data_IF_361834496061
#
_entry.id   IF_361834496061
#
_cell.length_a   1.000
_cell.length_b   1.000
_cell.length_c   1.000
_cell.angle_alpha   90.00
_cell.angle_beta   90.00
_cell.angle_gamma   90.00
#
_symmetry.space_group_name_H-M   'P 1'
#
loop_
_entity.id
_entity.type
_entity.pdbx_description
1 polymer ?
#
# COMPACT_ATOMS: atom_id res chain seq x y z
N UNK A 1 23.05 14.11 -6.21
CA UNK A 1 22.57 12.46 -5.97
C UNK A 1 21.74 12.20 -4.93
N UNK A 2 20.48 11.44 -5.39
CA UNK A 2 19.25 10.87 -4.07
C UNK A 2 19.85 9.98 -3.60
N UNK A 3 19.88 10.17 -2.05
CA UNK A 3 20.18 9.06 -1.00
C UNK A 3 19.30 8.39 -0.76
N UNK A 4 17.88 8.41 -1.17
CA UNK A 4 16.69 7.67 -0.13
C UNK A 4 16.40 7.12 -1.42
N UNK A 5 16.74 7.19 -2.88
CA UNK A 5 16.44 6.06 -3.89
C UNK A 5 16.31 4.80 -3.79
N UNK A 6 17.56 4.74 -3.48
CA UNK A 6 18.14 2.81 -2.77
C UNK A 6 17.77 2.13 -1.89
N UNK A 7 17.80 2.91 -0.72
CA UNK A 7 16.68 2.48 0.39
C UNK A 7 15.28 2.37 0.08
N UNK A 8 14.31 3.02 -0.81
CA UNK A 8 13.16 3.08 -1.02
C UNK A 8 12.94 2.19 -1.79
N UNK A 9 13.73 1.23 -3.00
CA UNK A 9 13.72 0.65 -3.85
C UNK A 9 13.43 -0.96 -3.20
N UNK A 10 14.70 -0.95 -1.63
CA UNK A 10 14.93 -2.32 -1.33
C UNK A 10 13.83 -2.37 -0.09
N UNK A 11 13.58 -1.17 0.23
CA UNK A 11 12.39 -1.18 1.05
C UNK A 11 10.52 -1.87 0.29
N UNK A 12 10.76 -1.54 -1.05
CA UNK A 12 9.53 -1.41 -2.02
C UNK A 12 9.80 -3.42 -2.22
N UNK A 13 10.72 -3.73 -3.00
CA UNK A 13 11.16 -5.29 -3.10
C UNK A 13 11.19 -5.98 -1.75
N UNK A 14 11.55 -5.65 -0.39
CA UNK A 14 11.16 -6.11 0.87
C UNK A 14 9.42 -6.30 0.78
N UNK A 15 9.14 -5.25 1.02
CA UNK A 15 7.20 -5.04 0.71
C UNK A 15 6.62 -6.02 -0.17
N UNK A 16 7.47 -6.54 -1.54
CA UNK A 16 7.07 -6.83 -2.53
C UNK A 16 7.22 -8.71 -2.07
N UNK A 17 8.04 -8.86 -1.69
CA UNK A 17 8.47 -10.09 -1.10
C UNK A 17 8.09 -10.83 -0.07
N UNK A 18 7.40 -9.64 1.31
CA UNK A 18 6.92 -9.55 1.89
C UNK A 18 4.70 -10.20 1.88
N UNK A 19 4.30 -9.62 0.51
CA UNK A 19 3.27 -9.80 0.11
C UNK A 19 2.66 -11.21 -0.49
N UNK A 20 3.89 -11.63 -1.26
CA UNK A 20 3.92 -12.90 -1.54
C UNK A 20 4.38 -14.06 -0.46
N UNK A 21 4.95 -13.71 0.48
CA UNK A 21 5.23 -14.53 1.69
C UNK A 21 3.93 -14.71 2.72
N UNK A 22 3.11 -13.62 2.82
CA UNK A 22 1.95 -13.19 3.20
C UNK A 22 0.92 -14.56 2.35
N UNK A 23 0.99 -14.45 1.24
CA UNK A 23 -0.19 -15.21 0.10
C UNK A 23 0.37 -16.36 0.60
N UNK A 24 1.72 -17.08 0.40
CA UNK A 24 1.55 -18.49 1.30
C UNK A 24 1.33 -18.70 2.32
N UNK A 25 1.92 -18.22 2.97
CA UNK A 25 1.23 -18.19 4.79
C UNK A 25 -0.29 -18.39 5.13
N UNK A 26 -0.64 -17.66 4.58
CA UNK A 26 -2.51 -17.49 4.21
C UNK A 26 -3.03 -19.00 3.57
N UNK A 27 -1.99 -19.61 2.96
CA UNK A 27 -2.80 -20.76 1.71
C UNK A 27 -1.83 -22.30 2.81
N UNK A 28 -0.73 -22.05 3.53
CA UNK A 28 -0.55 -23.34 4.26
C UNK A 28 -1.54 -24.13 5.01
N UNK A 29 -2.61 -23.38 6.01
CA UNK A 29 -3.52 -24.48 7.04
C UNK A 29 -4.44 -24.83 5.41
N UNK A 30 -4.22 -24.68 3.98
CA UNK A 30 -5.51 -25.34 2.99
C UNK A 30 -5.95 -24.95 2.30
N UNK A 31 -6.69 -24.94 1.64
CA UNK A 31 -7.79 -23.99 0.72
C UNK A 31 -9.10 -24.49 0.97
N UNK A 32 -10.16 -22.79 1.54
CA UNK A 32 -11.44 -22.70 1.79
C UNK A 32 -11.51 -21.17 1.14
N UNK A 33 -12.61 -20.60 1.26
CA UNK A 33 -13.51 -19.74 0.30
C UNK A 33 -12.44 -18.05 0.95
N UNK A 34 -12.40 -18.39 2.78
CA UNK A 34 -11.84 -17.43 3.10
C UNK A 34 -10.25 -17.08 2.93
N UNK A 35 -9.86 -18.04 3.13
CA UNK A 35 -7.96 -18.29 2.44
C UNK A 35 -7.97 -18.06 1.44
N UNK A 36 -8.61 -18.28 0.11
CA UNK A 36 -8.23 -18.04 -1.21
C UNK A 36 -8.44 -16.30 -1.02
N UNK A 37 -9.75 -15.67 -1.04
CA UNK A 37 -9.82 -14.52 -0.92
C UNK A 37 -8.66 -13.77 -0.26
N UNK A 38 -8.10 -14.16 0.66
CA UNK A 38 -7.18 -13.23 1.70
C UNK A 38 -5.96 -13.48 0.56
N UNK A 39 -5.22 -14.46 0.61
CA UNK A 39 -4.10 -15.14 -0.31
C UNK A 39 -4.08 -14.11 -1.76
N UNK A 40 -5.47 -13.91 -2.39
CA UNK A 40 -5.39 -13.50 -3.68
C UNK A 40 -5.62 -12.03 -3.40
N UNK A 41 -6.20 -11.25 -2.19
CA UNK A 41 -5.56 -10.06 -1.96
C UNK A 41 -3.88 -9.73 -1.77
N UNK A 42 -3.56 -10.70 -0.95
CA UNK A 42 -1.87 -10.67 -0.84
C UNK A 42 -1.45 -10.55 -2.20
N UNK A 43 -1.86 -11.71 -3.03
CA UNK A 43 -1.24 -11.82 -4.33
C UNK A 43 -1.50 -10.66 -5.39
N UNK A 44 -2.32 -10.13 -5.49
CA UNK A 44 -2.23 -8.58 -6.33
C UNK A 44 -1.68 -7.75 -5.67
N UNK A 45 -1.69 -7.80 -4.10
CA UNK A 45 -0.57 -6.57 -3.59
C UNK A 45 0.26 -6.71 -4.01
N UNK A 46 1.30 -7.94 -3.90
CA UNK A 46 2.71 -8.15 -4.25
C UNK A 46 2.64 -8.04 -6.08
N UNK A 47 1.75 -8.13 -6.98
CA UNK A 47 2.11 -8.05 -8.48
C UNK A 47 2.26 -6.31 -8.11
N UNK A 48 0.75 -5.95 -8.35
CA UNK A 48 0.73 -4.26 -8.21
C UNK A 48 2.14 -3.54 -7.67
N UNK A 49 2.30 -4.09 -6.17
CA UNK A 49 3.92 -3.56 -5.85
C UNK A 49 5.05 -3.74 -6.41
N UNK A 50 5.20 -4.44 -7.28
CA UNK A 50 6.20 -5.01 -8.33
C UNK A 50 5.87 -4.08 -9.24
N UNK A 51 5.19 -4.17 -9.91
CA UNK A 51 4.58 -2.98 -11.03
C UNK A 51 5.54 -1.68 -10.60
N UNK A 52 4.69 -1.16 -9.23
CA UNK A 52 4.93 0.45 -8.77
C UNK A 52 6.10 0.52 -8.76
N UNK A 53 6.37 -0.50 -8.16
CA UNK A 53 8.36 -0.10 -7.68
C UNK A 53 9.20 -0.06 -8.84
N UNK A 54 8.81 -0.79 -9.98
CA UNK A 54 9.66 -0.87 -11.30
C UNK A 54 9.03 0.73 -11.88
N UNK A 55 8.22 1.03 -12.25
CA UNK A 55 7.93 2.92 -12.40
C UNK A 55 8.07 3.62 -11.32
N UNK A 56 7.96 3.51 -10.58
CA UNK A 56 8.55 4.53 -9.43
C UNK A 56 10.21 4.66 -9.70
N UNK A 57 10.66 3.62 -9.58
CA UNK A 57 11.86 3.39 -9.66
C UNK A 57 12.68 4.54 -10.76
N UNK A 58 12.08 4.12 -11.80
CA UNK A 58 11.84 5.17 -13.07
C UNK A 58 11.88 5.87 -12.84
N UNK A 59 10.82 6.50 -12.63
CA UNK A 59 10.07 8.13 -11.64
C UNK A 59 11.29 9.15 -11.25
N UNK A 60 11.73 8.35 -10.22
CA UNK A 60 12.63 8.91 -9.50
C UNK A 60 14.09 9.26 -9.87
N UNK A 61 14.59 8.46 -11.25
CA UNK A 61 15.67 8.52 -12.20
C UNK A 61 15.23 9.63 -13.06
N UNK A 62 14.09 10.61 -12.93
CA UNK A 62 13.19 11.20 -14.18
C UNK A 62 13.32 10.60 -15.46
N UNK A 63 13.38 9.47 -15.81
CA UNK A 63 12.74 8.49 -16.73
C UNK A 63 11.53 8.22 -16.73
N UNK A 64 10.96 9.01 -18.56
CA UNK A 64 9.85 8.87 -18.72
C UNK A 64 9.44 7.51 -18.68
N UNK A 65 8.25 6.99 -18.56
CA UNK A 65 7.06 5.48 -18.81
C UNK A 65 6.59 5.65 -19.69
N UNK A 66 6.45 5.38 -20.99
CA UNK A 66 5.72 5.50 -21.84
C UNK A 66 4.26 4.74 -21.91
N UNK A 67 2.83 5.07 -22.07
CA UNK A 67 1.58 4.44 -22.00
C UNK A 67 1.90 2.61 -22.68
N UNK A 68 2.56 2.59 -23.64
CA UNK A 68 3.01 1.73 -24.64
C UNK A 68 4.04 0.81 -23.15
N UNK A 69 4.71 0.74 -22.78
CA UNK A 69 5.36 0.22 -21.28
C UNK A 69 4.29 -0.45 -20.69
N UNK A 70 4.55 -1.95 -20.85
CA UNK A 70 3.67 -3.07 -20.45
C UNK A 70 3.23 -3.16 -18.69
N UNK A 71 4.81 -2.80 -18.44
CA UNK A 71 4.39 -2.64 -16.72
C UNK A 71 3.58 -1.95 -16.67
N UNK A 72 3.69 -0.23 -16.88
CA UNK A 72 2.69 0.57 -17.40
C UNK A 72 1.41 -0.09 -17.33
N UNK A 73 1.36 0.04 -18.15
CA UNK A 73 -0.34 -0.85 -18.42
C UNK A 73 -0.60 -2.04 -17.77
N UNK A 74 0.17 -2.95 -17.17
CA UNK A 74 -0.15 -4.46 -16.06
C UNK A 74 -0.70 -3.27 -14.79
N UNK A 75 0.16 -2.17 -14.28
CA UNK A 75 0.32 -1.12 -13.08
C UNK A 75 -1.67 -0.54 -13.67
N UNK A 76 -1.86 -0.27 -14.11
CA UNK A 76 -3.03 0.89 -14.66
C UNK A 76 -4.29 -0.35 -14.79
N UNK A 77 -3.95 -1.61 -15.42
CA UNK A 77 -5.19 -1.99 -15.37
C UNK A 77 -5.48 -3.30 -14.06
N UNK A 78 -4.44 -3.44 -13.48
CA UNK A 78 -4.42 -4.34 -11.80
C UNK A 78 -4.55 -3.51 -10.58
N UNK A 79 -4.50 -2.63 -10.54
CA UNK A 79 -4.42 -1.52 -9.47
C UNK A 79 -6.05 -1.05 -9.20
N UNK A 80 -6.66 -1.36 -10.40
CA UNK A 80 -8.05 -1.16 -10.08
C UNK A 80 -8.86 -2.27 -9.41
N UNK A 81 -8.37 -3.61 -9.79
CA UNK A 81 -9.06 -4.56 -9.37
C UNK A 81 -8.92 -5.06 -7.66
N UNK A 82 -7.28 -4.48 -7.86
CA UNK A 82 -6.67 -4.85 -6.17
C UNK A 82 -7.78 -3.40 -5.01
N UNK A 83 -7.84 -2.91 -5.57
CA UNK A 83 -8.57 -1.40 -4.93
C UNK A 83 -10.17 -2.06 -4.54
N UNK A 84 -10.85 -2.29 -5.50
CA UNK A 84 -12.24 -2.62 -5.50
C UNK A 84 -11.91 -4.20 -4.79
N UNK A 85 -11.42 -5.01 -4.78
CA UNK A 85 -11.33 -6.12 -3.60
C UNK A 85 -10.98 -6.09 -2.58
N UNK A 86 -10.10 -4.47 -2.06
CA UNK A 86 -9.96 -4.22 -0.64
C UNK A 86 -11.06 -3.75 -0.58
N UNK A 87 -12.23 -2.64 -1.04
CA UNK A 87 -13.70 -2.34 -0.84
C UNK A 87 -14.12 -3.25 -0.50
N UNK A 88 -14.66 -4.26 -1.48
CA UNK A 88 -15.24 -5.52 -1.03
C UNK A 88 -14.83 -5.93 -0.30
N UNK A 89 -13.69 -6.42 0.32
CA UNK A 89 -13.89 -6.93 1.84
C UNK A 89 -13.64 -6.72 2.74
N UNK A 90 -13.35 -4.76 2.57
CA UNK A 90 -13.74 -4.33 3.78
C UNK A 90 -15.21 -3.88 4.39
N UNK A 91 -15.84 -4.13 2.92
CA UNK A 91 -17.94 -3.86 2.90
C UNK A 91 -18.06 -5.13 3.61
N UNK A 92 -17.27 -6.10 3.33
CA UNK A 92 -17.84 -7.25 3.70
C UNK A 92 -17.75 -7.69 5.10
N UNK A 93 -16.19 -7.79 5.58
CA UNK A 93 -16.06 -7.04 7.33
C UNK A 93 -17.31 -5.88 7.93
N UNK A 94 -17.92 -4.70 7.06
CA UNK A 94 -18.60 -4.21 8.07
C UNK A 94 -20.00 -4.62 7.77
N UNK A 95 -20.11 -5.51 7.30
CA UNK A 95 -21.72 -6.39 6.82
C UNK A 95 -21.36 -7.39 7.98
N UNK A 96 -20.29 -8.37 7.99
CA UNK A 96 -20.25 -8.85 9.11
C UNK A 96 -19.87 -8.31 10.81
N UNK A 97 -20.60 -7.05 10.69
CA UNK A 97 -20.62 -6.60 11.92
C UNK A 97 -21.64 -6.75 12.82
N UNK A 98 -22.68 -7.12 12.00
CA UNK A 98 -24.21 -7.22 12.48
C UNK A 98 -23.88 -8.15 13.16
N UNK A 99 -23.09 -9.23 13.34
CA UNK A 99 -23.31 -10.60 14.15
C UNK A 99 -22.61 -10.60 14.95
N UNK A 100 -21.60 -9.41 15.77
CA UNK A 100 -20.57 -9.32 16.26
C UNK A 100 -21.63 -8.91 17.59
N UNK A 101 -21.09 -9.56 18.79
CA UNK A 101 -20.94 -9.62 19.80
C UNK A 101 -20.76 -8.24 20.74
N UNK A 102 -21.35 -6.90 20.42
CA UNK A 102 -21.47 -5.78 20.89
C UNK A 102 -21.08 -5.53 21.90
N UNK A 103 -21.43 -6.41 23.17
CA UNK A 103 -21.30 -6.12 24.62
C UNK A 103 -20.08 -6.83 24.49
N UNK A 104 -18.86 -6.96 23.98
CA UNK A 104 -17.63 -7.44 24.25
C UNK A 104 -16.74 -6.90 23.59
N UNK A 105 -17.34 -6.43 22.46
CA UNK A 105 -16.30 -5.19 21.01
C UNK A 105 -16.83 -4.02 21.88
N UNK A 106 -15.49 -2.85 21.52
CA UNK A 106 -15.24 -1.84 21.76
C UNK A 106 -15.91 -1.04 20.21
N UNK A 107 -17.16 -0.45 20.46
CA UNK A 107 -17.65 0.02 19.48
C UNK A 107 -16.76 1.25 18.71
N UNK A 108 -16.20 1.83 19.64
CA UNK A 108 -15.36 3.64 18.86
C UNK A 108 -14.35 2.69 18.18
N UNK A 109 -13.16 1.75 19.00
CA UNK A 109 -11.75 0.67 18.70
C UNK A 109 -12.35 0.43 17.45
N UNK A 110 -13.87 -0.19 17.40
CA UNK A 110 -14.77 -0.84 15.73
C UNK A 110 -14.29 0.17 14.53
N UNK A 111 -15.03 1.20 14.88
CA UNK A 111 -14.84 2.28 14.28
C UNK A 111 -13.89 2.80 13.53
N UNK A 112 -13.25 2.95 14.31
CA UNK A 112 -11.53 3.60 14.48
C UNK A 112 -10.74 2.69 13.18
N UNK A 113 -11.10 1.28 13.36
CA UNK A 113 -10.30 0.44 13.02
C UNK A 113 -10.96 0.56 11.30
N UNK A 114 -12.17 0.59 10.99
CA UNK A 114 -13.07 0.36 9.78
C UNK A 114 -13.06 1.93 9.03
N UNK A 115 -13.06 3.31 9.71
CA UNK A 115 -12.62 4.63 9.43
C UNK A 115 -10.95 4.41 8.99
N UNK A 116 -10.23 3.97 9.05
CA UNK A 116 -8.67 3.79 9.40
C UNK A 116 -8.54 3.29 7.96
N UNK A 117 -9.17 2.04 8.20
CA UNK A 117 -8.85 0.86 6.62
C UNK A 117 -9.05 1.12 5.58
N UNK A 118 -10.30 1.93 5.30
CA UNK A 118 -10.96 2.98 4.12
C UNK A 118 -10.27 3.71 4.02
N UNK A 119 -9.67 4.96 4.82
CA UNK A 119 -8.75 5.90 4.25
C UNK A 119 -7.61 5.67 3.74
N UNK A 120 -6.67 4.68 4.26
CA UNK A 120 -5.83 3.53 3.79
C UNK A 120 -6.08 3.18 2.54
N UNK A 121 -7.09 2.11 2.03
CA UNK A 121 -6.96 1.47 1.38
C UNK A 121 -7.24 2.80 -0.12
N UNK A 122 -8.02 4.29 0.26
CA UNK A 122 -8.14 5.36 -1.22
C UNK A 122 -6.79 5.66 -0.51
N UNK A 123 -5.69 6.00 -0.29
CA UNK A 123 -4.42 6.72 0.25
C UNK A 123 -4.30 5.98 -0.56
N UNK A 124 -3.56 4.56 -0.62
CA UNK A 124 -2.89 3.87 -1.38
C UNK A 124 -3.00 3.56 -2.67
N UNK A 125 -5.05 3.57 -3.43
CA UNK A 125 -5.18 3.70 -4.44
C UNK A 125 -4.50 4.95 -5.05
N UNK A 126 -4.88 6.14 -4.33
CA UNK A 126 -4.44 7.05 -4.80
C UNK A 126 -2.43 7.41 -5.44
N UNK A 127 -1.90 6.61 -4.65
CA UNK A 127 -0.67 6.37 -4.53
C UNK A 127 -0.03 5.81 -5.98
N UNK A 128 -1.08 4.76 -5.91
CA UNK A 128 -0.96 3.85 -7.52
C UNK A 128 -1.28 4.99 -8.39
N UNK A 129 -2.87 5.57 -8.55
CA UNK A 129 -3.00 6.08 -9.61
C UNK A 129 -2.07 7.76 -9.90
N UNK A 130 -2.02 7.88 -9.22
CA UNK A 130 -0.91 9.09 -8.94
C UNK A 130 0.42 9.01 -9.90
N UNK A 131 1.23 8.17 -9.52
CA UNK A 131 2.16 7.52 -10.38
C UNK A 131 1.77 7.09 -11.46
N UNK A 132 1.02 6.30 -11.76
CA UNK A 132 0.35 5.58 -12.57
C UNK A 132 0.27 6.91 -14.39
N UNK A 133 -0.73 8.01 -13.67
CA UNK A 133 -1.21 9.10 -14.20
C UNK A 133 0.16 9.95 -14.72
N UNK A 134 1.50 9.88 -13.78
CA UNK A 134 2.20 10.74 -13.84
C UNK A 134 3.39 10.16 -14.47
N UNK A 135 3.44 8.85 -15.09
CA UNK A 135 4.73 7.90 -14.90
C UNK A 135 5.46 8.62 -16.14
N UNK A 136 4.69 9.08 -17.59
CA UNK A 136 4.84 9.57 -19.06
C UNK A 136 5.86 10.91 -18.62
N UNK A 137 5.25 11.91 -17.77
CA UNK A 137 6.53 12.99 -17.11
C UNK A 137 6.89 13.14 -15.56
N UNK A 138 7.99 12.38 -15.60
CA UNK A 138 8.25 12.92 -14.25
C UNK A 138 8.69 13.84 -13.86
N UNK A 139 9.19 14.78 -14.85
CA UNK A 139 9.28 16.48 -14.09
C UNK A 139 8.17 17.30 -13.57
N UNK A 140 6.98 16.68 -14.28
CA UNK A 140 5.62 17.03 -13.31
C UNK A 140 5.62 17.91 -12.11
N UNK A 141 5.85 18.84 -12.26
CA UNK A 141 5.92 19.55 -10.60
C UNK A 141 4.63 19.04 -9.82
N UNK A 142 3.51 18.90 -10.73
CA UNK A 142 1.70 18.41 -10.01
C UNK A 142 2.13 17.19 -9.49
N UNK A 143 2.71 16.46 -10.52
CA UNK A 143 2.62 14.94 -10.02
C UNK A 143 3.16 14.40 -9.32
N UNK A 144 4.62 15.10 -9.06
CA UNK A 144 5.49 14.69 -7.87
C UNK A 144 4.92 15.41 -6.01
N UNK A 145 4.59 17.03 -6.44
CA UNK A 145 3.26 17.50 -5.45
C UNK A 145 2.61 16.20 -4.92
N UNK A 146 1.36 16.04 -5.47
CA UNK A 146 0.69 14.98 -5.28
C UNK A 146 0.78 14.09 -4.83
N UNK A 147 1.59 12.82 -5.62
CA UNK A 147 2.36 11.65 -5.03
C UNK A 147 3.05 11.85 -3.43
N UNK A 148 3.79 12.97 -3.39
CA UNK A 148 4.18 13.30 -2.10
C UNK A 148 3.14 13.09 -0.96
N UNK A 149 2.38 14.48 -1.62
CA UNK A 149 0.65 14.17 -0.22
C UNK A 149 0.45 12.53 -0.30
N UNK A 150 -0.23 12.16 -1.02
CA UNK A 150 -0.99 10.69 -0.79
C UNK A 150 0.04 9.64 0.04
N UNK A 151 1.95 9.92 -0.66
CA UNK A 151 2.59 9.38 0.29
C UNK A 151 2.46 9.48 1.93
N UNK A 152 2.18 10.93 1.83
CA UNK A 152 2.77 11.99 3.32
C UNK A 152 1.46 11.32 4.09
N UNK A 153 0.14 11.08 3.51
CA UNK A 153 -0.89 10.41 3.71
C UNK A 153 -0.98 9.30 4.37
N UNK A 154 -0.63 8.37 3.61
CA UNK A 154 -0.79 6.86 3.50
C UNK A 154 0.50 6.02 4.48
N UNK A 155 1.71 6.76 4.67
CA UNK A 155 2.45 6.49 5.67
C UNK A 155 1.81 6.43 6.86
N UNK A 156 1.12 7.45 7.73
CA UNK A 156 0.56 7.22 9.03
C UNK A 156 -0.49 6.50 9.20
N UNK A 157 -1.03 6.31 8.03
CA UNK A 157 -2.62 5.22 7.71
C UNK A 157 -1.66 3.91 7.57
N UNK A 158 -1.02 3.51 7.47
CA UNK A 158 0.37 2.33 7.29
C UNK A 158 0.51 1.85 8.53
N UNK A 159 0.89 2.70 9.63
CA UNK A 159 1.43 2.95 10.61
C UNK A 159 0.21 2.35 12.02
N UNK A 160 -1.12 3.29 11.53
CA UNK A 160 -2.19 2.96 12.61
C UNK A 160 -2.33 1.71 12.35
N UNK A 161 -2.90 1.24 10.78
CA UNK A 161 -3.36 -0.59 10.61
C UNK A 161 -2.27 -1.14 11.10
N UNK A 162 -1.08 -0.75 10.73
CA UNK A 162 0.16 -1.84 11.59
C UNK A 162 -0.49 -2.38 13.37
N UNK A 163 -0.17 -1.01 13.80
CA UNK A 163 -0.59 -1.10 15.38
C UNK A 163 -2.57 -1.57 15.76
N UNK A 164 -3.10 -1.51 15.04
CA UNK A 164 -4.34 -1.80 15.23
C UNK A 164 -4.63 -3.46 15.30
N UNK A 165 -3.89 -3.72 14.08
CA UNK A 165 -3.86 -5.51 13.81
C UNK A 165 -2.78 -6.30 15.11
N UNK A 166 -1.74 -5.27 15.50
CA UNK A 166 -1.11 -6.17 16.28
C UNK A 166 -1.43 -5.74 17.82
N UNK A 167 -2.06 -4.76 18.17
CA UNK A 167 -2.16 -4.65 19.69
C UNK A 167 -4.33 -5.27 19.58
N UNK A 168 -4.03 -6.76 20.56
CA UNK A 168 -5.47 -7.18 20.61
C UNK A 168 -6.64 -6.40 20.99
N UNK A 169 -7.98 -5.69 19.85
CA UNK A 169 -8.73 -5.10 20.33
C UNK A 169 -9.47 -6.26 21.19
N UNK A 170 -9.91 -6.14 22.65
CA UNK A 170 -11.01 -6.64 23.36
C UNK A 170 -12.40 -6.95 22.83
N UNK A 171 -12.54 -8.28 22.42
CA UNK A 171 -13.60 -8.85 22.19
C UNK A 171 -13.29 -8.98 20.30
N UNK A 172 -11.93 -8.94 19.45
CA UNK A 172 -11.78 -8.99 18.45
C UNK A 172 -10.61 -10.11 18.30
N UNK A 173 -10.31 -10.90 19.17
CA UNK A 173 -8.83 -11.41 19.26
C UNK A 173 -7.90 -12.11 20.35
N UNK A 174 -9.24 -13.11 21.01
CA UNK A 174 -8.32 -13.64 21.98
C UNK A 174 -7.89 -15.03 21.86
N UNK A 175 -6.61 -14.75 22.01
CA UNK A 175 -5.12 -15.96 21.16
C UNK A 175 -4.74 -15.86 19.86
N UNK A 176 -4.66 -14.79 20.02
CA UNK A 176 -3.17 -14.27 18.23
C UNK A 176 -2.31 -15.27 18.76
N UNK A 177 -2.00 -16.52 17.49
CA UNK A 177 -0.59 -17.37 17.61
C UNK A 177 -0.02 -16.09 17.45
N UNK A 178 1.57 -15.96 18.11
CA UNK A 178 2.65 -15.48 18.08
C UNK A 178 2.85 -15.03 16.42
N UNK A 179 2.75 -16.46 15.74
CA UNK A 179 3.39 -16.20 14.49
C UNK A 179 2.59 -15.42 13.01
N UNK A 180 1.22 -15.28 13.67
CA UNK A 180 0.56 -14.44 12.78
C UNK A 180 0.77 -12.96 12.99
N UNK A 181 1.16 -12.80 14.58
CA UNK A 181 1.48 -11.30 15.00
C UNK A 181 2.43 -10.94 14.06
N UNK A 182 3.26 -11.90 14.32
CA UNK A 182 5.06 -11.60 14.11
C UNK A 182 4.84 -11.82 11.84
N UNK A 183 3.83 -12.18 11.52
CA UNK A 183 3.97 -11.96 9.91
C UNK A 183 3.15 -10.50 9.89
N UNK A 184 1.68 -10.13 10.75
CA UNK A 184 0.77 -9.69 9.53
C UNK A 184 1.80 -8.01 9.99
N UNK A 185 2.52 -8.10 11.48
CA UNK A 185 3.02 -6.61 11.89
C UNK A 185 4.27 -6.68 11.34
N UNK A 186 5.44 -7.58 11.03
CA UNK A 186 6.63 -7.44 10.15
C UNK A 186 6.13 -6.93 9.03
N UNK A 187 5.07 -7.47 8.19
CA UNK A 187 4.74 -7.10 6.49
C UNK A 187 3.72 -5.39 7.03
N UNK A 188 3.23 -5.31 7.87
CA UNK A 188 2.71 -3.64 8.17
C UNK A 188 3.86 -2.95 8.16
N UNK A 189 5.10 -2.90 9.13
CA UNK A 189 6.21 -2.36 8.91
C UNK A 189 7.37 -2.17 7.63
N UNK A 190 7.10 -3.07 7.01
CA UNK A 190 7.91 -3.06 5.18
C UNK A 190 6.56 -2.36 4.80
N UNK A 191 5.33 -2.00 4.69
CA UNK A 191 4.85 -1.53 4.52
C UNK A 191 4.78 0.24 4.04
N UNK A 192 4.93 0.67 5.82
CA UNK A 192 5.49 1.71 6.15
C UNK A 192 6.25 1.87 5.47
N UNK A 193 7.85 1.46 5.59
CA UNK A 193 9.23 1.69 4.87
C UNK A 193 8.98 1.93 3.76
N UNK A 194 8.47 1.38 2.96
CA UNK A 194 8.18 1.01 1.48
C UNK A 194 7.54 2.64 1.25
N UNK A 195 6.55 3.07 1.98
CA UNK A 195 6.07 4.14 1.76
C UNK A 195 6.34 5.97 2.43
N UNK A 196 7.32 5.29 3.69
CA UNK A 196 7.96 6.72 3.84
C UNK A 196 9.68 7.04 2.93
N UNK A 197 9.60 5.59 2.99
CA UNK A 197 11.18 5.62 1.63
C UNK A 197 10.76 6.78 0.62
N UNK A 198 9.98 5.80 0.14
CA UNK A 198 9.24 6.54 -1.77
C UNK A 198 9.25 7.81 -1.16
N UNK A 199 8.66 8.55 0.13
CA UNK A 199 8.22 10.00 0.65
C UNK A 199 9.98 10.12 0.41
N UNK A 200 11.14 9.87 1.15
CA UNK A 200 11.42 10.63 1.02
C UNK A 200 12.73 10.39 -0.14
N UNK A 201 12.64 9.46 -1.24
CA UNK A 201 12.96 9.45 -2.32
C UNK A 201 12.75 10.32 -3.01
N UNK A 202 11.19 11.03 -3.37
CA UNK A 202 10.56 11.90 -4.23
C UNK A 202 10.97 13.13 -3.67
N UNK A 203 11.21 13.82 -2.71
CA UNK A 203 11.19 14.61 -1.93
C UNK A 203 13.21 15.30 -2.72
N UNK A 204 13.49 14.33 -2.53
CA UNK A 204 15.16 14.85 -2.87
C UNK A 204 15.47 14.39 -4.95
N UNK A 205 13.93 14.47 -5.58
CA UNK A 205 14.47 15.03 -6.92
C UNK A 205 14.79 16.03 -7.37
N UNK A 206 15.56 16.48 -8.20
CA UNK A 206 16.14 17.71 -8.91
C UNK A 206 14.70 18.15 -9.28
N UNK A 207 14.55 19.65 -8.82
CA UNK A 207 13.15 20.37 -8.93
C UNK A 207 13.23 20.64 -10.74
N UNK A 208 12.05 20.89 -11.60
CA UNK A 208 12.51 21.68 -12.62
C UNK A 208 12.95 22.67 -12.47
N UNK A 209 14.37 23.39 -12.87
CA UNK A 209 14.30 24.19 -12.90
C UNK A 209 13.69 25.18 -14.00
N UNK A 210 12.73 26.57 -12.88
CA UNK A 210 12.22 27.10 -14.13
C UNK A 210 13.14 27.34 -15.51
N UNK A 211 13.09 27.28 -16.47
CA UNK A 211 13.17 27.84 -17.52
C UNK A 211 13.38 29.30 -17.49
N UNK A 212 14.84 29.98 -17.50
CA UNK A 212 14.55 31.26 -17.93
C UNK A 212 13.61 31.91 -19.09
N UNK A 213 13.02 32.36 -17.93
CA UNK A 213 12.62 33.42 -19.12
C UNK A 213 13.08 34.48 -19.56
N UNK A 214 14.22 34.04 -20.93
CA UNK A 214 14.82 34.58 -21.39
C UNK A 214 14.43 35.24 -23.20
N UNK A 215 14.14 36.13 -23.73
CA UNK A 215 14.12 37.36 -23.09
C UNK A 215 13.18 38.50 -23.21
#
# INVERSE_FOLDING_TARGET
MNRWRTPALVAQAAYVLASFGVTAFTLLPGLNEGTVISALRSLLAGLVGAWWAVVFGRYVQGQATPDTDGTLRALQVFFPWLTALRLSLWLVSLLAASDLNWAEVNPVAFTALQTLALAYALAKNAVYGTLARFAADPQSTLGRLRLGQWLNLAAPLALAIGVINVVPMRGLGQGQDPGVLLMYGGYAVLDLLALGLSLLALREMPGAEPSERGP
#
